data_IF_990877573992
#
_entry.id   IF_990877573992
#
_cell.length_a   1.000
_cell.length_b   1.000
_cell.length_c   1.000
_cell.angle_alpha   90.00
_cell.angle_beta   90.00
_cell.angle_gamma   90.00
#
_symmetry.space_group_name_H-M   'P 1'
#
loop_
_entity.id
_entity.type
_entity.pdbx_description
1 polymer ?
#
# COMPACT_ATOMS: atom_id res chain seq x y z
N UNK A 1 1.92 -15.17 43.61
CA UNK A 1 2.94 -15.30 42.33
C UNK A 1 2.71 -14.73 41.11
N UNK A 2 2.69 -14.09 40.33
CA UNK A 2 2.48 -13.90 38.91
C UNK A 2 3.70 -14.20 38.50
N UNK A 3 3.81 -15.40 37.95
CA UNK A 3 5.15 -15.40 37.22
C UNK A 3 4.84 -14.87 35.61
N UNK A 4 5.86 -13.62 35.81
CA UNK A 4 5.91 -12.69 34.53
C UNK A 4 6.36 -13.63 33.17
N UNK A 5 5.78 -13.61 32.02
CA UNK A 5 6.21 -14.04 31.38
C UNK A 5 7.34 -14.25 30.18
N UNK A 6 7.94 -14.86 29.96
CA UNK A 6 9.13 -14.40 28.97
C UNK A 6 8.58 -13.94 28.18
N UNK A 7 8.82 -12.99 27.57
CA UNK A 7 8.29 -12.26 26.20
C UNK A 7 8.37 -13.72 25.14
N UNK A 8 6.85 -14.08 25.01
CA UNK A 8 6.82 -15.04 23.54
C UNK A 8 7.33 -13.94 22.31
N UNK A 9 8.03 -15.25 21.70
CA UNK A 9 8.35 -14.90 20.37
C UNK A 9 7.30 -15.20 19.74
N UNK A 10 6.37 -14.28 18.84
CA UNK A 10 5.42 -14.65 17.53
C UNK A 10 6.28 -14.69 16.94
N UNK A 11 6.24 -16.11 15.72
CA UNK A 11 6.21 -16.41 14.48
C UNK A 11 4.91 -16.57 13.54
N UNK A 12 5.25 -15.56 12.60
CA UNK A 12 4.20 -15.57 11.22
C UNK A 12 3.86 -16.64 10.25
N UNK A 13 5.26 -17.19 10.61
CA UNK A 13 5.30 -18.66 9.47
C UNK A 13 4.00 -19.48 9.27
N UNK A 14 3.16 -19.90 10.23
CA UNK A 14 1.90 -20.59 10.30
C UNK A 14 0.40 -19.94 10.41
N UNK A 15 0.26 -18.50 10.08
CA UNK A 15 -1.02 -18.29 10.19
C UNK A 15 -1.44 -18.01 8.88
N UNK A 16 -2.60 -17.99 9.27
CA UNK A 16 -3.39 -18.60 7.84
C UNK A 16 -4.67 -17.79 7.62
N UNK A 17 -4.87 -16.49 8.97
CA UNK A 17 -5.77 -15.43 9.19
C UNK A 17 -5.04 -14.64 8.44
N UNK A 18 -5.79 -13.63 7.90
CA UNK A 18 -5.67 -12.08 7.35
C UNK A 18 -5.19 -11.20 8.49
N UNK A 19 -4.17 -10.97 7.60
CA UNK A 19 -3.34 -9.74 8.52
C UNK A 19 -4.09 -8.79 9.79
N UNK A 20 -5.51 -8.07 8.81
CA UNK A 20 -5.67 -7.16 9.75
C UNK A 20 -6.87 -7.64 11.09
N UNK A 21 -6.98 -9.51 11.19
CA UNK A 21 -7.65 -9.77 12.16
C UNK A 21 -6.39 -9.46 13.50
N UNK A 22 -5.23 -9.30 13.20
CA UNK A 22 -4.43 -9.12 14.66
C UNK A 22 -3.89 -7.45 14.99
N UNK A 23 -3.67 -6.79 13.50
CA UNK A 23 -3.48 -6.04 13.24
C UNK A 23 -4.33 -4.64 12.86
N UNK A 24 -4.93 -4.17 14.01
CA UNK A 24 -6.04 -3.16 14.47
C UNK A 24 -5.80 -2.41 15.33
N UNK A 25 -4.91 -2.11 15.69
CA UNK A 25 -4.72 -0.95 16.85
C UNK A 25 -4.65 -1.75 18.07
N UNK A 26 -5.63 -2.65 18.09
CA UNK A 26 -5.90 -3.49 20.02
C UNK A 26 -4.78 -4.31 20.33
N UNK A 27 -4.61 -5.82 19.39
CA UNK A 27 -4.02 -6.97 19.65
C UNK A 27 -2.13 -6.54 19.02
N UNK A 28 -2.14 -6.20 17.70
CA UNK A 28 -1.22 -5.38 17.03
C UNK A 28 -1.26 -3.95 16.43
N UNK A 29 -0.15 -3.99 16.48
CA UNK A 29 -0.29 -2.33 15.74
C UNK A 29 -0.96 -2.53 14.41
N UNK A 30 -1.63 -1.05 14.30
CA UNK A 30 -2.49 -1.22 12.71
C UNK A 30 -1.45 -0.38 11.82
N UNK A 31 -2.23 -0.03 11.11
CA UNK A 31 -1.42 0.97 9.64
C UNK A 31 -1.00 2.51 10.62
N UNK A 32 0.07 3.13 10.22
CA UNK A 32 0.22 4.43 10.57
C UNK A 32 -0.37 5.66 10.35
N UNK A 33 -0.76 6.60 11.03
CA UNK A 33 -1.06 7.72 10.16
C UNK A 33 -0.39 8.04 8.97
N UNK A 34 1.32 7.61 8.94
CA UNK A 34 1.94 7.70 7.48
C UNK A 34 1.44 6.91 6.62
N UNK A 35 0.75 5.83 6.99
CA UNK A 35 0.57 4.94 5.79
C UNK A 35 -0.41 5.67 4.66
N UNK A 36 0.17 5.16 3.45
CA UNK A 36 -0.80 5.40 2.16
C UNK A 36 -2.22 5.05 2.68
N UNK A 37 -3.41 6.02 1.89
CA UNK A 37 -5.04 5.10 2.38
C UNK A 37 -5.16 4.24 1.11
N UNK A 38 -5.43 3.04 2.09
CA UNK A 38 -5.69 1.80 1.28
C UNK A 38 -6.88 0.59 2.07
N UNK A 39 -7.15 0.04 1.06
CA UNK A 39 -7.43 -1.50 1.82
C UNK A 39 -7.19 -2.02 2.87
N UNK A 40 -7.94 -3.36 3.17
CA UNK A 40 -7.38 -3.89 4.28
C UNK A 40 -6.99 -4.91 3.84
N UNK A 41 -6.52 -5.47 3.28
CA UNK A 41 -5.62 -6.55 2.74
C UNK A 41 -4.27 -6.52 2.74
N UNK A 42 -3.68 -6.63 3.45
CA UNK A 42 -1.64 -6.02 3.70
C UNK A 42 -1.28 -7.18 3.18
N UNK A 43 -1.60 -8.22 2.60
CA UNK A 43 -0.93 -9.24 2.29
C UNK A 43 -0.55 -8.71 0.56
N UNK A 44 -1.43 -8.04 0.23
CA UNK A 44 -1.16 -7.68 -1.63
C UNK A 44 -0.03 -6.78 -1.64
N UNK A 45 0.13 -6.03 -0.50
CA UNK A 45 1.75 -5.54 -0.53
C UNK A 45 3.05 -5.83 0.17
N UNK A 46 2.37 -6.51 1.50
CA UNK A 46 3.77 -6.96 2.00
C UNK A 46 3.45 -8.16 2.72
N UNK A 47 5.00 -8.76 2.89
CA UNK A 47 5.06 -9.96 2.82
C UNK A 47 5.49 -9.79 4.74
N UNK A 48 5.20 -11.02 5.24
CA UNK A 48 5.73 -11.26 6.10
C UNK A 48 7.11 -11.00 6.85
N UNK A 49 8.01 -11.44 5.52
CA UNK A 49 9.53 -11.86 5.41
C UNK A 49 10.22 -10.25 5.09
N UNK A 50 9.39 -9.65 4.39
CA UNK A 50 9.81 -8.10 3.75
C UNK A 50 8.23 -7.63 4.16
N UNK A 51 8.33 -6.68 5.51
CA UNK A 51 7.49 -6.33 5.66
C UNK A 51 7.44 -4.20 4.76
N UNK A 52 8.59 -4.09 5.06
CA UNK A 52 9.11 -2.60 4.67
C UNK A 52 10.66 -2.76 4.06
N UNK A 53 10.47 -2.12 2.69
CA UNK A 53 9.33 -1.55 1.77
C UNK A 53 8.47 -2.46 1.42
N UNK A 54 7.41 -2.02 1.02
CA UNK A 54 6.32 -2.71 0.11
C UNK A 54 7.00 -3.42 -1.14
N UNK A 55 6.58 -4.68 -1.12
CA UNK A 55 7.29 -5.39 -2.63
C UNK A 55 6.61 -5.13 -3.81
N UNK A 56 4.97 -4.61 -4.02
CA UNK A 56 4.61 -3.92 -4.94
C UNK A 56 3.20 -3.13 -4.05
N UNK A 57 2.16 -2.82 -5.32
CA UNK A 57 1.33 -1.85 -5.01
C UNK A 57 0.36 -2.09 -6.08
N UNK A 58 -0.98 -2.69 -5.64
CA UNK A 58 -2.11 -3.32 -6.75
C UNK A 58 -3.08 -1.69 -6.66
N UNK A 59 -3.39 -0.89 -7.27
CA UNK A 59 -4.50 -0.01 -7.83
C UNK A 59 -5.75 -0.42 -7.17
N UNK A 60 -6.43 -1.56 -7.23
CA UNK A 60 -7.03 -1.94 -6.62
C UNK A 60 -7.62 -1.74 -4.99
N UNK A 61 -6.12 -1.54 -4.53
CA UNK A 61 -6.16 -1.48 -2.90
C UNK A 61 -5.64 -0.23 -2.52
N UNK A 62 -5.32 1.00 -3.33
CA UNK A 62 -5.25 1.74 -3.01
C UNK A 62 -6.31 2.76 -3.04
N UNK A 63 -6.75 3.88 -2.16
CA UNK A 63 -7.68 4.81 -2.05
C UNK A 63 -7.35 6.20 -2.60
N UNK A 64 -7.62 6.96 -3.82
CA UNK A 64 -7.19 8.16 -4.05
C UNK A 64 -7.48 8.92 -5.03
N UNK A 65 -7.11 9.99 -5.68
CA UNK A 65 -6.76 10.23 -7.14
C UNK A 65 -5.60 10.07 -7.21
N UNK A 66 -5.40 9.84 -8.74
CA UNK A 66 -3.84 9.33 -9.50
C UNK A 66 -2.66 10.45 -8.52
N UNK A 67 -3.05 11.70 -8.98
CA UNK A 67 -2.42 12.95 -8.37
C UNK A 67 -2.29 12.85 -6.90
N UNK A 68 -3.07 12.42 -6.46
CA UNK A 68 -2.47 12.24 -4.77
C UNK A 68 -2.07 11.46 -4.59
N UNK A 69 -1.21 10.34 -4.87
CA UNK A 69 -0.16 9.13 -4.96
C UNK A 69 0.77 9.89 -6.28
N UNK A 70 0.82 9.93 -7.14
CA UNK A 70 1.45 10.22 -8.27
C UNK A 70 2.29 11.74 -8.15
N UNK A 71 2.92 11.66 -6.81
CA UNK A 71 3.18 13.37 -6.82
C UNK A 71 4.11 14.08 -6.87
N UNK A 72 5.15 12.17 -7.12
CA UNK A 72 6.77 12.64 -7.13
C UNK A 72 7.46 12.30 -5.84
N UNK A 73 6.98 12.31 -4.89
CA UNK A 73 7.18 11.96 -3.86
C UNK A 73 6.77 10.45 -3.01
N UNK A 74 5.61 10.14 -3.31
CA UNK A 74 4.60 8.76 -3.10
C UNK A 74 4.96 8.28 -3.60
N UNK A 75 4.67 8.26 -5.44
CA UNK A 75 4.94 7.46 -6.32
C UNK A 75 5.08 8.60 -7.89
N UNK A 76 6.04 7.80 -8.65
CA UNK A 76 6.12 8.44 -9.79
C UNK A 76 5.23 9.40 -10.17
N UNK A 77 5.90 10.92 -10.51
CA UNK A 77 4.61 11.87 -11.21
C UNK A 77 4.83 11.91 -12.47
N UNK A 78 4.27 12.76 -13.20
CA UNK A 78 4.93 13.50 -14.32
C UNK A 78 6.48 13.60 -15.04
N UNK A 79 6.87 13.23 -15.78
CA UNK A 79 8.29 13.44 -15.98
C UNK A 79 8.19 14.80 -17.03
N UNK A 80 9.61 14.98 -17.24
CA UNK A 80 9.71 16.09 -18.06
C UNK A 80 9.59 16.11 -19.31
N UNK A 81 9.08 14.98 -20.16
CA UNK A 81 8.36 14.50 -21.09
C UNK A 81 6.91 14.27 -21.42
N UNK A 82 6.43 14.29 -19.96
CA UNK A 82 4.83 14.64 -20.51
C UNK A 82 3.86 15.95 -20.68
N UNK A 83 3.05 15.99 -21.55
CA UNK A 83 2.26 17.01 -22.17
C UNK A 83 2.15 17.72 -20.63
N UNK A 84 2.37 19.00 -21.32
CA UNK A 84 1.69 20.09 -20.25
C UNK A 84 0.11 20.32 -19.94
N UNK A 85 -0.57 19.29 -19.08
CA UNK A 85 -2.06 18.91 -18.98
C UNK A 85 -2.53 19.18 -17.30
N UNK A 86 -3.45 19.61 -16.80
CA UNK A 86 -3.83 19.13 -15.53
C UNK A 86 -5.52 18.47 -15.34
N UNK A 87 -5.14 17.73 -16.07
CA UNK A 87 -6.16 16.60 -16.52
C UNK A 87 -5.54 14.77 -15.23
N UNK A 88 -6.77 14.75 -14.90
CA UNK A 88 -6.20 13.61 -14.03
C UNK A 88 -5.46 12.68 -14.80
N UNK A 89 -4.48 11.56 -13.96
CA UNK A 89 -4.27 10.67 -14.71
C UNK A 89 -5.25 9.62 -15.63
N UNK A 90 -5.73 9.29 -15.16
CA UNK A 90 -7.06 8.35 -15.23
C UNK A 90 -7.94 8.70 -16.70
N UNK A 91 -7.63 10.12 -17.23
CA UNK A 91 -8.19 10.82 -17.96
C UNK A 91 -7.61 10.00 -19.77
N UNK A 92 -6.13 9.63 -19.19
CA UNK A 92 -5.23 9.38 -20.31
C UNK A 92 -4.79 7.80 -20.08
N UNK A 93 -4.38 7.43 -18.55
CA UNK A 93 -3.79 5.98 -18.46
C UNK A 93 -4.68 5.21 -17.69
N UNK A 94 -4.19 3.96 -17.93
CA UNK A 94 -5.25 2.58 -17.37
C UNK A 94 -3.93 2.28 -16.50
N UNK A 95 -4.56 1.85 -15.30
CA UNK A 95 -3.70 0.82 -14.25
C UNK A 95 -3.62 -0.52 -15.11
N UNK A 96 -4.00 -1.00 -15.67
CA UNK A 96 -3.91 -2.15 -16.51
C UNK A 96 -3.17 -2.52 -17.54
N UNK A 97 -2.49 -0.84 -18.60
CA UNK A 97 -2.22 -0.72 -19.54
C UNK A 97 -1.84 0.53 -19.17
N UNK A 98 -0.77 0.83 -18.60
CA UNK A 98 0.37 2.35 -18.06
C UNK A 98 0.47 3.22 -19.76
N UNK A 99 0.87 2.46 -20.84
CA UNK A 99 1.38 2.97 -21.93
C UNK A 99 0.58 1.90 -22.80
N UNK A 100 0.09 2.37 -24.19
CA UNK A 100 -0.26 3.42 -24.38
C UNK A 100 -0.80 4.69 -23.97
N UNK A 101 -1.07 6.05 -23.85
CA UNK A 101 -1.91 6.83 -23.12
C UNK A 101 -2.95 7.01 -24.03
N UNK A 102 -4.33 6.50 -23.84
CA UNK A 102 -5.61 7.10 -24.49
C UNK A 102 -5.00 9.04 -25.05
N UNK A 103 -5.76 8.92 -26.35
CA UNK A 103 -5.69 9.75 -27.00
C UNK A 103 -6.71 10.95 -26.35
N UNK A 104 -7.04 11.79 -25.57
CA UNK A 104 -7.50 12.73 -25.05
C UNK A 104 -8.52 13.82 -25.92
#
# INVERSE_FOLDING_TARGET
MTTAWVPARFDHFNITSSCISCHNGIIAMEKSIDHMNTTDFCEDCHSTTFWEPALRVDHLDVIGTCSSCHDGTTATGKNNDHLITQQECDDCHSTTGWLPAADP
#
